data_IF_479429599464
#
_entry.id   IF_479429599464
#
_cell.length_a   1.000
_cell.length_b   1.000
_cell.length_c   1.000
_cell.angle_alpha   90.00
_cell.angle_beta   90.00
_cell.angle_gamma   90.00
#
_symmetry.space_group_name_H-M   'P 1'
#
loop_
_entity.id
_entity.type
_entity.pdbx_description
1 polymer ?
#
# COMPACT_ATOMS: atom_id res chain seq x y z
N UNK A 1 9.66 26.74 -7.28
CA UNK A 1 10.47 25.82 -7.66
C UNK A 1 9.68 24.38 -8.49
N UNK A 2 10.04 24.35 -9.62
CA UNK A 2 9.57 23.42 -10.60
C UNK A 2 10.67 21.86 -10.22
N UNK A 3 10.01 21.35 -8.82
CA UNK A 3 10.57 19.97 -8.26
C UNK A 3 9.71 18.67 -8.52
N UNK A 4 9.27 17.89 -9.51
CA UNK A 4 8.44 17.48 -10.61
C UNK A 4 9.28 16.06 -9.93
N UNK A 5 9.26 15.59 -8.64
CA UNK A 5 9.03 14.48 -8.16
C UNK A 5 8.35 13.44 -8.81
N UNK A 6 7.81 13.46 -9.64
CA UNK A 6 6.55 12.54 -10.18
C UNK A 6 7.28 11.93 -10.94
N UNK A 7 6.61 10.33 -10.74
CA UNK A 7 7.09 9.08 -11.43
C UNK A 7 6.11 9.72 -13.03
N UNK A 8 6.84 9.43 -14.11
CA UNK A 8 6.27 9.20 -15.63
C UNK A 8 4.82 8.63 -15.53
N UNK A 9 3.96 9.11 -16.37
CA UNK A 9 2.89 8.78 -16.66
C UNK A 9 2.55 7.14 -16.82
N UNK A 10 3.86 6.63 -17.70
CA UNK A 10 3.78 5.13 -17.87
C UNK A 10 4.22 4.43 -16.90
N UNK A 11 3.92 4.73 -15.92
CA UNK A 11 4.51 3.96 -14.49
C UNK A 11 2.98 3.84 -14.27
N UNK A 12 2.07 4.35 -14.18
CA UNK A 12 0.73 4.56 -13.38
C UNK A 12 0.06 3.45 -13.57
N UNK A 13 -0.04 2.36 -15.04
CA UNK A 13 -1.07 1.61 -15.13
C UNK A 13 -0.21 0.47 -14.58
N UNK A 14 1.14 0.03 -14.80
CA UNK A 14 1.71 -1.24 -14.53
C UNK A 14 1.64 -1.43 -13.06
N UNK A 15 1.92 -0.25 -11.90
CA UNK A 15 1.54 0.25 -10.82
C UNK A 15 0.42 -0.16 -9.95
N UNK A 16 -0.71 0.10 -10.81
CA UNK A 16 -1.77 -0.12 -10.87
C UNK A 16 -2.21 -1.65 -10.59
N UNK A 17 -1.59 -2.43 -11.81
CA UNK A 17 -1.85 -3.60 -11.94
C UNK A 17 -1.09 -4.28 -10.65
N UNK A 18 0.45 -4.73 -10.82
CA UNK A 18 0.77 -4.76 -9.31
C UNK A 18 0.14 -4.62 -8.21
N UNK A 19 -0.36 -3.72 -8.03
CA UNK A 19 -1.37 -3.14 -6.17
C UNK A 19 -2.31 -4.13 -6.40
N UNK A 20 -3.11 -4.00 -7.38
CA UNK A 20 -4.49 -4.80 -7.24
C UNK A 20 -4.18 -5.90 -7.09
N UNK A 21 -2.93 -7.02 -7.73
CA UNK A 21 -2.68 -7.89 -7.54
C UNK A 21 -1.97 -8.62 -6.41
N UNK A 22 -1.02 -7.14 -5.57
CA UNK A 22 -1.06 -7.58 -4.26
C UNK A 22 -1.99 -7.85 -3.36
N UNK A 23 -2.93 -6.89 -3.78
CA UNK A 23 -4.24 -6.89 -2.85
C UNK A 23 -5.02 -7.84 -2.50
N UNK A 24 -5.25 -8.90 -4.04
CA UNK A 24 -5.80 -9.41 -4.24
C UNK A 24 -4.97 -11.15 -3.21
N UNK A 25 -4.10 -11.02 -3.38
CA UNK A 25 -2.59 -11.72 -3.11
C UNK A 25 -2.74 -11.93 -1.58
N UNK A 26 -2.56 -10.64 -0.97
CA UNK A 26 -2.85 -10.75 0.66
C UNK A 26 -4.19 -10.61 0.85
N UNK A 27 -5.12 -10.98 0.36
CA UNK A 27 -6.80 -11.11 0.55
C UNK A 27 -6.29 -12.93 0.34
N UNK A 28 -6.37 -13.80 -0.42
CA UNK A 28 -6.01 -15.03 -0.99
C UNK A 28 -5.08 -15.39 0.69
N UNK A 29 -3.57 -15.01 0.96
CA UNK A 29 -2.99 -15.69 1.74
C UNK A 29 -3.53 -15.14 3.39
N UNK A 30 -4.19 -14.29 3.21
CA UNK A 30 -4.98 -14.05 4.68
C UNK A 30 -6.14 -15.14 4.98
N UNK A 31 -7.08 -15.02 3.58
CA UNK A 31 -8.64 -16.50 4.07
C UNK A 31 -8.13 -17.42 4.50
N UNK A 32 -7.03 -17.95 2.92
CA UNK A 32 -6.38 -19.44 2.70
C UNK A 32 -5.76 -20.23 4.23
N UNK A 33 -4.91 -19.04 4.34
CA UNK A 33 -3.46 -19.40 5.70
C UNK A 33 -2.04 -20.52 4.82
N UNK A 34 -2.75 -20.47 3.10
CA UNK A 34 -1.82 -21.58 2.09
C UNK A 34 -0.40 -20.21 1.92
N UNK A 35 0.41 -20.36 2.16
CA UNK A 35 1.72 -19.93 2.01
C UNK A 35 2.67 -20.55 0.79
N UNK A 36 2.84 -19.84 -0.18
CA UNK A 36 3.38 -21.02 -1.49
C UNK A 36 4.51 -21.32 -0.96
N UNK A 37 4.94 -22.66 -1.08
CA UNK A 37 6.04 -23.18 -0.77
C UNK A 37 7.81 -22.98 -1.68
N UNK A 38 7.14 -22.55 -2.58
CA UNK A 38 8.70 -21.51 -3.76
C UNK A 38 9.11 -20.66 -2.85
N UNK A 39 8.68 -20.07 -1.71
CA UNK A 39 9.13 -18.95 -0.74
C UNK A 39 9.64 -19.13 0.38
N UNK A 40 9.41 -20.44 0.54
CA UNK A 40 10.81 -20.77 1.87
C UNK A 40 11.71 -20.43 1.35
N UNK A 41 12.45 -19.50 2.38
CA UNK A 41 14.25 -19.64 2.26
C UNK A 41 14.91 -20.25 3.57
N UNK A 42 15.89 -20.88 3.53
CA UNK A 42 16.89 -21.37 4.61
C UNK A 42 17.62 -20.08 5.27
N UNK A 43 17.26 -20.16 6.08
CA UNK A 43 17.61 -18.83 7.23
C UNK A 43 18.72 -19.02 7.84
N UNK A 44 19.20 -20.24 8.08
CA UNK A 44 19.94 -20.72 9.11
C UNK A 44 19.98 -22.28 9.37
N UNK A 45 21.14 -22.58 10.27
CA UNK A 45 20.87 -24.27 10.49
C UNK A 45 20.65 -24.05 12.10
N UNK A 46 20.30 -24.83 12.80
CA UNK A 46 20.29 -24.69 14.65
C UNK A 46 20.46 -26.32 14.83
N UNK A 47 21.82 -26.45 15.56
CA UNK A 47 21.45 -27.57 15.98
C UNK A 47 20.45 -28.05 17.76
N UNK A 48 20.19 -29.12 17.12
CA UNK A 48 18.56 -29.75 18.28
C UNK A 48 19.21 -31.08 18.97
N UNK A 49 19.66 -31.24 19.73
CA UNK A 49 20.48 -32.44 19.86
C UNK A 49 21.59 -32.46 18.94
N UNK A 50 22.11 -33.96 18.20
CA UNK A 50 22.99 -34.50 17.55
C UNK A 50 22.11 -34.52 16.09
N UNK A 51 21.00 -33.55 16.18
CA UNK A 51 20.42 -33.30 14.47
C UNK A 51 20.46 -31.67 14.07
N UNK A 52 21.50 -32.03 12.80
CA UNK A 52 21.18 -30.23 12.15
C UNK A 52 20.20 -29.82 11.71
N UNK A 53 19.29 -29.36 12.45
CA UNK A 53 17.58 -28.78 11.51
C UNK A 53 17.83 -27.54 10.61
N UNK A 54 17.46 -27.36 9.66
CA UNK A 54 17.68 -26.40 8.45
C UNK A 54 16.03 -25.13 9.04
N UNK A 55 16.70 -24.39 9.17
CA UNK A 55 15.47 -23.35 9.73
C UNK A 55 14.69 -22.44 8.30
N UNK A 56 13.53 -23.18 8.07
CA UNK A 56 13.50 -22.37 6.70
C UNK A 56 12.00 -21.02 7.58
N UNK A 57 11.65 -19.98 6.47
CA UNK A 57 10.93 -18.78 6.86
C UNK A 57 10.08 -18.87 5.04
N UNK A 58 9.00 -18.55 5.26
CA UNK A 58 8.50 -17.86 4.23
C UNK A 58 8.87 -16.53 3.80
N UNK A 59 8.77 -15.97 3.25
CA UNK A 59 8.97 -14.49 2.47
C UNK A 59 7.72 -14.15 2.03
N UNK A 60 6.49 -15.00 1.54
CA UNK A 60 5.63 -14.41 0.68
C UNK A 60 4.92 -12.80 1.15
N UNK A 61 4.20 -13.02 2.50
CA UNK A 61 3.87 -11.48 3.22
C UNK A 61 5.00 -10.73 3.15
N UNK A 62 6.29 -10.82 3.48
CA UNK A 62 7.64 -9.91 3.11
C UNK A 62 7.89 -9.23 1.96
N UNK A 63 7.58 -10.12 0.40
CA UNK A 63 7.77 -9.39 -0.56
C UNK A 63 6.25 -8.84 -0.95
N UNK A 64 5.45 -9.54 -0.76
CA UNK A 64 4.12 -8.82 -1.27
C UNK A 64 3.55 -7.48 0.18
N UNK A 65 3.83 -7.12 1.10
CA UNK A 65 4.24 -5.92 1.55
C UNK A 65 4.80 -5.10 0.73
N UNK A 66 6.57 -5.34 0.76
CA UNK A 66 7.34 -4.33 -0.18
C UNK A 66 6.85 -4.01 -1.17
N UNK A 67 5.71 -4.79 -2.28
CA UNK A 67 5.52 -4.42 -3.59
C UNK A 67 4.05 -3.78 -3.14
N UNK A 68 3.38 -4.20 -2.58
CA UNK A 68 2.52 -3.41 -2.12
C UNK A 68 2.66 -1.41 -1.66
N UNK A 69 3.91 -1.58 -0.76
CA UNK A 69 3.89 -0.20 -0.64
C UNK A 69 4.69 0.37 -2.02
N UNK A 70 6.34 -0.52 -2.92
CA UNK A 70 6.48 0.22 -4.11
C UNK A 70 5.18 0.82 -5.37
N UNK A 71 4.41 -0.23 -5.72
CA UNK A 71 2.99 -0.06 -6.11
C UNK A 71 1.86 1.31 -5.79
N UNK A 72 1.62 1.15 -4.44
CA UNK A 72 0.98 2.56 -3.96
C UNK A 72 1.64 3.70 -4.18
N UNK A 73 2.82 3.87 -3.68
CA UNK A 73 4.07 5.08 -3.92
C UNK A 73 3.82 5.44 -5.52
N UNK A 74 4.46 4.64 -6.57
CA UNK A 74 4.29 5.04 -8.36
C UNK A 74 3.09 5.12 -8.43
N UNK A 75 2.07 4.64 -8.16
CA UNK A 75 0.62 4.83 -8.43
C UNK A 75 0.36 6.21 -8.30
N UNK A 76 0.19 6.12 -7.22
CA UNK A 76 0.11 7.86 -6.04
C UNK A 76 0.55 9.16 -6.72
N UNK A 77 2.00 8.74 -6.81
CA UNK A 77 2.99 9.71 -7.83
C UNK A 77 3.82 9.81 -8.74
N UNK A 78 2.47 8.67 -9.73
CA UNK A 78 2.55 9.16 -10.95
C UNK A 78 2.34 10.36 -11.92
N UNK A 79 2.95 11.19 -12.72
CA UNK A 79 1.82 11.99 -13.75
C UNK A 79 0.77 11.60 -14.11
N UNK A 80 -0.37 12.23 -14.35
CA UNK A 80 -1.53 12.33 -14.84
C UNK A 80 -1.30 12.58 -16.16
N UNK A 81 -2.13 12.58 -17.47
CA UNK A 81 -2.37 12.73 -18.81
C UNK A 81 -1.52 14.20 -18.88
N UNK A 82 -2.93 14.81 -17.93
CA UNK A 82 -2.84 16.43 -17.74
C UNK A 82 -2.25 16.73 -16.75
N UNK A 83 -1.37 17.18 -16.57
CA UNK A 83 -0.84 17.64 -14.80
C UNK A 83 -0.61 19.19 -14.61
N UNK A 84 -1.85 20.11 -14.12
CA UNK A 84 -1.60 21.04 -13.87
C UNK A 84 -1.76 21.49 -12.36
N UNK A 85 -1.95 22.80 -12.30
CA UNK A 85 -1.06 22.94 -10.55
C UNK A 85 -2.47 22.73 -10.05
N UNK A 86 -3.62 22.47 -10.54
CA UNK A 86 -4.72 22.15 -9.40
C UNK A 86 -4.73 20.39 -9.26
N UNK A 87 -4.52 19.52 -10.29
CA UNK A 87 -4.04 17.85 -9.64
C UNK A 87 -3.25 18.21 -8.58
N UNK A 88 -2.16 19.00 -9.16
CA UNK A 88 -1.05 18.84 -8.18
C UNK A 88 -1.27 19.64 -6.53
N UNK A 89 -2.78 20.25 -6.38
CA UNK A 89 -3.10 20.54 -5.36
C UNK A 89 -4.06 19.86 -4.42
N UNK A 90 -5.20 18.74 -5.53
CA UNK A 90 -5.71 17.75 -4.81
C UNK A 90 -4.86 16.38 -4.79
N UNK A 91 -3.84 16.37 -5.21
CA UNK A 91 -2.61 15.66 -4.44
C UNK A 91 -1.87 15.83 -3.31
N UNK A 92 -1.64 16.80 -3.32
CA UNK A 92 -1.05 17.47 -1.40
C UNK A 92 -2.52 17.32 -0.37
N UNK A 93 -3.54 17.61 -0.90
CA UNK A 93 -5.08 17.66 -0.06
C UNK A 93 -5.42 16.44 0.35
N UNK A 94 -5.49 15.76 -0.54
CA UNK A 94 -5.82 14.02 -0.44
C UNK A 94 -4.40 13.08 0.27
N UNK A 95 -3.43 13.64 0.53
CA UNK A 95 -2.21 13.18 1.11
C UNK A 95 -2.53 13.72 2.47
N UNK A 96 -2.59 14.88 3.12
CA UNK A 96 -2.82 15.60 4.32
C UNK A 96 -4.18 14.92 4.74
N UNK A 97 -5.66 14.69 3.80
CA UNK A 97 -6.49 13.70 4.01
C UNK A 97 -6.06 12.37 4.63
N UNK A 98 -5.32 11.92 4.43
CA UNK A 98 -5.35 10.37 4.55
C UNK A 98 -4.57 10.55 5.82
N UNK A 99 -3.32 11.11 5.76
CA UNK A 99 -2.69 11.27 7.33
C UNK A 99 -3.27 11.52 8.05
N UNK A 100 -4.27 12.26 8.15
CA UNK A 100 -5.59 12.75 9.30
C UNK A 100 -6.50 11.17 9.59
N UNK A 101 -6.66 10.98 8.52
CA UNK A 101 -7.71 9.48 8.88
C UNK A 101 -6.68 8.53 9.29
N UNK A 102 -6.10 8.16 8.76
CA UNK A 102 -4.69 7.26 9.00
C UNK A 102 -4.65 7.09 10.91
N UNK A 103 -3.97 8.32 11.63
CA UNK A 103 -3.86 8.78 12.64
C UNK A 103 -5.48 8.97 13.72
N UNK A 104 -6.57 9.10 12.53
CA UNK A 104 -7.76 8.99 13.75
C UNK A 104 -7.66 7.15 14.00
N UNK A 105 -8.04 6.74 12.80
CA UNK A 105 -7.54 5.03 12.91
C UNK A 105 -7.10 4.11 14.07
N UNK A 106 -5.59 5.55 14.17
CA UNK A 106 -4.15 4.69 15.11
C UNK A 106 -4.84 5.28 16.35
N UNK A 107 -5.50 6.37 16.85
CA UNK A 107 -5.83 6.94 17.90
C UNK A 107 -7.27 5.71 18.38
N UNK A 108 -8.32 5.30 17.56
CA UNK A 108 -9.36 4.43 17.67
C UNK A 108 -8.40 3.20 18.32
N UNK A 109 -7.75 2.65 17.54
CA UNK A 109 -6.95 1.69 17.75
C UNK A 109 -6.51 1.50 18.98
N UNK A 110 -5.51 2.79 19.78
CA UNK A 110 -5.40 2.57 20.78
C UNK A 110 -5.94 2.86 21.96
N UNK A 111 -7.56 2.69 21.89
CA UNK A 111 -8.68 2.75 23.04
C UNK A 111 -9.37 1.48 22.73
N UNK A 112 -9.13 0.68 21.51
CA UNK A 112 -10.07 -0.49 21.72
C UNK A 112 -9.42 -1.41 21.55
N UNK A 113 -8.19 -1.57 21.07
CA UNK A 113 -7.45 -2.98 20.71
C UNK A 113 -6.44 -3.00 21.60
N UNK A 114 -5.85 -4.13 21.82
CA UNK A 114 -4.98 -5.15 22.92
C UNK A 114 -4.13 -5.95 22.37
N UNK A 115 -3.32 -6.21 23.04
CA UNK A 115 -2.24 -7.68 22.35
C UNK A 115 -1.68 -7.80 21.63
N UNK A 116 -1.90 -8.91 21.06
CA UNK A 116 -2.01 -9.35 19.28
C UNK A 116 -2.69 -8.73 18.47
N UNK A 117 -3.92 -8.60 18.72
CA UNK A 117 -4.97 -7.72 17.77
C UNK A 117 -4.30 -6.25 17.46
N UNK A 118 -4.16 -5.85 18.70
CA UNK A 118 -3.12 -4.56 18.19
C UNK A 118 -2.44 -4.25 17.05
N UNK A 119 -1.83 -5.93 17.99
CA UNK A 119 -0.31 -5.52 16.88
C UNK A 119 -0.64 -5.88 15.05
N UNK A 120 -1.78 -6.67 15.15
CA UNK A 120 -2.14 -6.79 13.25
C UNK A 120 -2.49 -5.82 13.03
N UNK A 121 -3.64 -4.84 13.69
CA UNK A 121 -4.16 -3.80 12.96
C UNK A 121 -3.09 -2.51 12.75
N UNK A 122 -1.49 -2.61 13.32
CA UNK A 122 -0.72 -1.47 13.50
C UNK A 122 0.14 -1.87 12.32
N UNK A 123 0.07 -3.59 11.90
CA UNK A 123 0.97 -4.30 10.63
C UNK A 123 0.15 -3.47 9.67
N UNK A 124 -0.73 -3.52 9.50
CA UNK A 124 -2.21 -3.27 8.70
C UNK A 124 -2.18 -1.82 8.19
N UNK A 125 -1.66 -0.97 9.42
CA UNK A 125 -2.16 0.64 9.27
C UNK A 125 -1.15 0.94 8.45
N UNK A 126 0.29 0.60 8.21
CA UNK A 126 1.50 0.97 7.68
C UNK A 126 0.88 0.89 6.12
N UNK A 127 0.21 0.50 5.16
CA UNK A 127 -0.57 0.59 4.25
C UNK A 127 -1.55 1.75 3.98
N UNK A 128 -2.19 1.65 5.29
CA UNK A 128 -3.94 2.40 4.88
C UNK A 128 -3.16 4.31 4.58
N UNK A 129 -2.50 4.92 4.94
CA UNK A 129 -1.60 5.97 4.57
C UNK A 129 -2.12 5.95 2.77
N UNK A 130 -1.46 5.17 2.24
CA UNK A 130 -0.54 5.26 1.02
C UNK A 130 -2.30 4.57 -0.12
N UNK A 131 -2.91 3.87 0.66
CA UNK A 131 -4.28 3.13 0.11
C UNK A 131 -5.45 4.32 0.28
N UNK A 132 -5.60 5.23 1.65
CA UNK A 132 -6.35 6.35 1.85
C UNK A 132 -6.33 7.62 0.78
N UNK A 133 -4.84 7.72 0.35
CA UNK A 133 -4.12 8.55 -0.02
C UNK A 133 -4.58 8.10 -2.18
N UNK A 134 -4.95 6.97 -2.10
CA UNK A 134 -4.89 6.72 -3.53
C UNK A 134 -5.97 7.10 -3.81
N UNK A 135 -6.78 6.62 -2.93
CA UNK A 135 -8.90 6.17 -3.52
C UNK A 135 -9.27 7.87 -3.28
N UNK A 136 -8.72 8.79 -2.17
CA UNK A 136 -8.80 10.61 -2.20
C UNK A 136 -8.63 10.58 -3.41
N UNK A 137 -7.35 10.49 -3.65
CA UNK A 137 -7.05 11.64 -4.92
C UNK A 137 -7.83 10.76 -6.59
N UNK A 138 -7.79 9.54 -6.42
CA UNK A 138 -8.65 9.46 -7.75
C UNK A 138 -10.22 9.81 -7.47
N UNK A 139 -10.81 9.84 -6.50
CA UNK A 139 -12.30 9.94 -6.39
C UNK A 139 -12.82 11.96 -6.68
N UNK A 140 -11.30 12.32 -5.81
CA UNK A 140 -11.65 14.13 -6.04
C UNK A 140 -10.89 14.33 -7.37
N UNK A 141 -10.29 13.69 -8.25
CA UNK A 141 -10.05 13.96 -9.84
C UNK A 141 -10.91 13.43 -10.57
N UNK A 142 -11.52 12.82 -10.18
CA UNK A 142 -12.80 11.79 -11.13
C UNK A 142 -13.93 13.22 -10.78
N UNK A 143 -14.17 13.24 -9.28
CA UNK A 143 -15.01 14.77 -9.73
C UNK A 143 -15.09 16.23 -10.24
N UNK A 144 -13.75 16.33 -9.98
CA UNK A 144 -13.26 17.72 -11.01
C UNK A 144 -13.65 17.17 -12.68
N UNK A 145 -13.25 16.29 -12.83
CA UNK A 145 -13.32 16.10 -14.56
C UNK A 145 -14.80 15.91 -14.65
N UNK A 146 -15.91 15.99 -14.21
CA UNK A 146 -17.16 15.75 -14.26
C UNK A 146 -17.51 16.94 -14.14
N UNK A 147 -17.13 17.57 -13.35
CA UNK A 147 -17.77 19.19 -13.10
C UNK A 147 -17.26 20.03 -14.69
N UNK A 148 -16.32 19.98 -14.92
CA UNK A 148 -15.68 20.34 -16.17
C UNK A 148 -16.22 20.26 -17.30
N UNK A 149 -16.96 18.66 -17.74
CA UNK A 149 -17.50 18.10 -18.61
C UNK A 149 -18.85 18.75 -18.52
N UNK A 150 -19.78 19.41 -17.51
CA UNK A 150 -20.93 20.04 -17.46
C UNK A 150 -20.70 21.56 -17.35
N UNK A 151 -19.63 22.26 -17.71
CA UNK A 151 -19.92 23.44 -17.96
C UNK A 151 -18.84 23.84 -19.52
N UNK A 152 -19.54 22.64 -20.23
CA UNK A 152 -18.77 22.74 -21.84
C UNK A 152 -20.34 22.41 -22.61
#
# INVERSE_FOLDING_TARGET
>A
MNQNFLFPHSYKKPALIVLIICILFSIYLSVFGSEPDFLNFNIGEKMRGDELKVITRNFAFTIDGILLIISSIVYGFSKEKVEDEYIQKIRLESLVWAVYINYALVIITFLILYDISFLYVMVYNLFTVLIIFNIKFYISKTKLNKSLSDEE
#
